data_IF_020105559786
#
_entry.id   IF_020105559786
#
_cell.length_a   1.000
_cell.length_b   1.000
_cell.length_c   1.000
_cell.angle_alpha   90.00
_cell.angle_beta   90.00
_cell.angle_gamma   90.00
#
_symmetry.space_group_name_H-M   'P 1'
#
loop_
_entity.id
_entity.type
_entity.pdbx_description
1 polymer ?
#
# COMPACT_ATOMS: atom_id res chain seq x y z
N UNK A 1 -48.95 19.53 -21.03
CA UNK A 1 -47.53 19.53 -20.32
C UNK A 1 -46.42 20.38 -20.69
N UNK A 2 -45.64 20.96 -20.50
CA UNK A 2 -44.13 21.50 -20.73
C UNK A 2 -43.50 20.38 -20.17
N UNK A 3 -42.74 19.94 -20.78
CA UNK A 3 -41.09 19.02 -20.88
C UNK A 3 -40.01 19.94 -19.39
N UNK A 4 -40.19 18.99 -18.85
CA UNK A 4 -38.89 19.79 -17.57
C UNK A 4 -37.51 19.33 -18.30
N UNK A 5 -37.10 20.56 -18.48
CA UNK A 5 -35.51 20.52 -18.91
C UNK A 5 -34.60 19.68 -18.56
N UNK A 6 -33.71 18.64 -18.95
CA UNK A 6 -32.75 17.46 -18.44
C UNK A 6 -31.87 18.41 -17.47
N UNK A 7 -31.44 19.71 -17.43
CA UNK A 7 -30.08 20.34 -16.77
C UNK A 7 -31.03 20.77 -15.23
N UNK A 8 -32.45 20.34 -14.66
CA UNK A 8 -33.05 20.93 -13.88
C UNK A 8 -33.19 19.51 -12.41
N UNK A 9 -32.82 18.30 -13.17
CA UNK A 9 -32.41 17.02 -12.43
C UNK A 9 -31.59 16.90 -12.47
N UNK A 10 -30.50 17.08 -12.79
CA UNK A 10 -29.20 16.93 -12.14
C UNK A 10 -28.92 18.21 -10.93
N UNK A 11 -29.41 18.92 -11.10
CA UNK A 11 -28.61 19.97 -9.82
C UNK A 11 -29.25 19.78 -8.47
N UNK A 12 -30.30 19.45 -8.74
CA UNK A 12 -31.05 18.74 -7.69
C UNK A 12 -30.52 17.22 -6.98
N UNK A 13 -30.23 16.52 -7.83
CA UNK A 13 -29.34 15.27 -7.20
C UNK A 13 -28.41 15.55 -6.95
N UNK A 14 -27.26 16.65 -7.27
CA UNK A 14 -26.03 16.76 -6.76
C UNK A 14 -26.42 17.49 -5.37
N UNK A 15 -27.35 18.63 -5.05
CA UNK A 15 -27.32 18.86 -3.72
C UNK A 15 -27.96 17.99 -2.64
N UNK A 16 -29.09 17.26 -3.17
CA UNK A 16 -29.23 16.12 -2.11
C UNK A 16 -28.18 15.01 -1.86
N UNK A 17 -27.04 14.73 -2.64
CA UNK A 17 -26.16 13.92 -2.16
C UNK A 17 -25.00 14.83 -1.29
N UNK A 18 -24.82 16.17 -1.44
CA UNK A 18 -24.42 17.04 -0.75
C UNK A 18 -24.99 16.90 1.07
N UNK A 19 -25.94 17.23 0.56
CA UNK A 19 -26.96 16.85 2.25
C UNK A 19 -26.55 15.50 2.34
N UNK A 20 -26.83 14.42 2.00
CA UNK A 20 -26.67 13.08 2.49
C UNK A 20 -24.83 13.57 3.46
N UNK A 21 -23.97 13.60 2.51
CA UNK A 21 -22.24 13.76 2.58
C UNK A 21 -22.27 14.63 4.30
N UNK A 22 -23.69 15.98 4.27
CA UNK A 22 -23.17 16.38 5.50
C UNK A 22 -23.48 16.16 6.78
N UNK A 23 -25.00 14.89 6.46
CA UNK A 23 -25.50 14.70 7.38
C UNK A 23 -24.90 13.09 7.94
N UNK A 24 -24.00 12.85 7.23
CA UNK A 24 -23.29 11.57 7.44
C UNK A 24 -21.90 12.08 8.26
N UNK A 25 -21.32 13.31 8.31
CA UNK A 25 -20.38 14.18 8.76
C UNK A 25 -21.00 14.44 10.24
N UNK A 26 -22.47 15.04 10.32
CA UNK A 26 -22.58 15.34 11.68
C UNK A 26 -23.09 14.26 12.34
N UNK A 27 -23.70 13.01 11.86
CA UNK A 27 -23.73 12.35 12.57
C UNK A 27 -22.26 11.50 13.24
N UNK A 28 -21.13 11.40 13.00
CA UNK A 28 -20.07 11.28 12.96
C UNK A 28 -19.43 12.11 14.42
N UNK A 29 -20.14 13.19 15.17
CA UNK A 29 -20.04 14.11 15.83
C UNK A 29 -20.60 13.13 16.74
N UNK A 30 -19.39 13.53 17.85
CA UNK A 30 -19.17 13.32 19.27
C UNK A 30 -19.49 11.42 19.63
N UNK A 31 -19.25 10.89 18.43
CA UNK A 31 -18.79 9.22 18.18
C UNK A 31 -17.63 8.56 18.56
N UNK A 32 -16.19 9.47 18.88
CA UNK A 32 -14.91 9.29 19.25
C UNK A 32 -14.79 7.84 20.19
N UNK A 33 -15.77 8.47 20.92
CA UNK A 33 -15.75 6.75 21.86
C UNK A 33 -15.53 5.22 21.67
N UNK A 34 -16.95 5.24 20.35
CA UNK A 34 -17.23 4.53 19.98
C UNK A 34 -16.26 4.15 18.95
N UNK A 35 -15.53 4.91 18.21
CA UNK A 35 -14.29 4.88 16.97
C UNK A 35 -13.13 4.03 18.26
N UNK A 36 -13.27 4.60 18.98
CA UNK A 36 -11.85 4.00 20.18
C UNK A 36 -12.13 2.76 20.34
N UNK A 37 -13.12 3.09 20.84
CA UNK A 37 -13.41 1.36 21.48
C UNK A 37 -13.25 -0.07 20.30
N UNK A 38 -13.95 0.45 18.79
CA UNK A 38 -13.31 -0.81 17.53
C UNK A 38 -12.18 -0.37 17.78
N UNK A 39 -11.51 0.62 17.48
CA UNK A 39 -10.14 0.28 17.25
C UNK A 39 -9.56 -0.37 17.95
N UNK A 40 -9.74 -0.48 19.81
CA UNK A 40 -9.01 -0.80 20.59
C UNK A 40 -9.05 -2.50 20.49
N UNK A 41 -10.45 -2.72 20.28
CA UNK A 41 -10.70 -4.13 19.92
C UNK A 41 -10.45 -4.72 18.80
N UNK A 42 -9.16 -4.07 17.79
CA UNK A 42 -9.00 -4.19 16.96
C UNK A 42 -7.44 -4.24 16.73
N UNK A 43 -6.99 -4.02 17.74
CA UNK A 43 -5.72 -3.47 17.99
C UNK A 43 -5.03 -4.21 19.44
N UNK A 44 -6.15 -4.75 20.18
CA UNK A 44 -6.08 -6.10 21.27
C UNK A 44 -5.38 -7.18 20.97
N UNK A 45 -6.03 -7.63 19.51
CA UNK A 45 -5.60 -8.87 18.27
C UNK A 45 -4.43 -8.81 17.59
N UNK A 46 -3.38 -9.58 18.14
CA UNK A 46 -2.45 -9.94 17.65
C UNK A 46 -2.66 -10.55 16.29
N UNK A 47 -2.25 -9.65 14.85
CA UNK A 47 -2.33 -9.82 13.38
C UNK A 47 -1.12 -9.66 12.84
N UNK A 48 0.02 -10.08 13.68
CA UNK A 48 1.12 -10.19 12.72
C UNK A 48 1.29 -11.48 11.05
N UNK A 49 1.37 -11.21 10.19
CA UNK A 49 1.12 -11.49 8.88
C UNK A 49 1.22 -12.88 9.30
N UNK A 50 1.95 -13.36 10.49
CA UNK A 50 2.14 -15.39 10.43
C UNK A 50 1.60 -15.69 11.51
N UNK A 51 0.55 -14.41 12.03
CA UNK A 51 -0.33 -15.23 12.95
C UNK A 51 -2.00 -15.07 12.12
N UNK A 52 -1.82 -16.25 11.58
CA UNK A 52 -2.92 -16.65 10.81
C UNK A 52 -4.28 -16.38 11.51
N UNK A 53 -4.15 -16.95 12.78
CA UNK A 53 -5.61 -17.68 13.73
C UNK A 53 -5.83 -15.82 14.25
N UNK A 54 -4.50 -15.02 14.46
CA UNK A 54 -4.95 -13.25 15.03
C UNK A 54 -5.72 -12.67 14.10
N UNK A 55 -4.77 -12.67 12.63
CA UNK A 55 -5.54 -12.00 11.20
C UNK A 55 -6.89 -12.73 11.13
N UNK A 56 -7.17 -13.68 11.16
CA UNK A 56 -9.22 -14.25 11.19
C UNK A 56 -9.85 -13.42 12.01
N UNK A 57 -9.01 -13.55 13.32
CA UNK A 57 -9.84 -13.17 14.55
C UNK A 57 -10.06 -11.12 13.98
N UNK A 58 -9.04 -10.74 13.87
CA UNK A 58 -9.44 -9.11 13.27
C UNK A 58 -10.50 -9.24 12.07
N UNK A 59 -10.01 -10.29 11.37
CA UNK A 59 -11.21 -10.40 9.70
C UNK A 59 -12.86 -10.62 10.35
N UNK A 60 -12.97 -11.45 11.56
CA UNK A 60 -14.18 -11.59 11.87
C UNK A 60 -14.97 -10.31 12.65
N UNK A 61 -13.92 -9.74 13.45
CA UNK A 61 -13.94 -8.30 13.90
C UNK A 61 -15.00 -7.32 13.08
N UNK A 62 -14.01 -7.06 11.77
CA UNK A 62 -13.97 -6.19 11.12
C UNK A 62 -15.05 -6.37 10.10
N UNK A 63 -15.74 -8.11 9.63
CA UNK A 63 -16.94 -8.28 9.40
C UNK A 63 -18.03 -7.96 10.17
N UNK A 64 -18.29 -7.81 11.76
CA UNK A 64 -19.00 -7.70 12.83
C UNK A 64 -19.34 -6.25 12.44
N UNK A 65 -18.00 -5.24 12.52
CA UNK A 65 -18.07 -3.72 12.55
C UNK A 65 -18.63 -3.27 11.33
N UNK A 66 -18.59 -3.95 10.07
CA UNK A 66 -19.19 -3.83 8.81
C UNK A 66 -20.11 -4.61 8.46
N UNK A 67 -20.82 -4.59 9.50
CA UNK A 67 -22.25 -5.79 8.92
C UNK A 67 -23.47 -4.77 8.72
N UNK A 68 -23.20 -3.49 7.71
CA UNK A 68 -24.38 -2.87 7.23
C UNK A 68 -25.40 -3.15 6.17
N UNK A 69 -26.46 -2.43 6.11
CA UNK A 69 -27.50 -2.65 5.42
C UNK A 69 -26.80 -2.23 3.98
N UNK A 70 -27.02 -2.82 2.93
CA UNK A 70 -26.71 -3.08 1.40
C UNK A 70 -25.19 -3.55 1.31
N UNK A 71 -24.36 -3.34 2.40
CA UNK A 71 -22.63 -3.93 2.21
C UNK A 71 -22.75 -5.63 2.26
N UNK A 72 -22.18 -6.54 1.12
CA UNK A 72 -22.30 -7.78 1.21
C UNK A 72 -20.47 -7.95 1.41
N UNK A 73 -20.43 -9.14 2.31
CA UNK A 73 -18.96 -9.44 2.84
C UNK A 73 -18.69 -10.50 1.87
N UNK A 74 -17.95 -11.13 1.89
CA UNK A 74 -17.12 -12.41 1.17
C UNK A 74 -15.25 -12.37 1.47
N UNK A 75 -15.40 -13.61 2.12
CA UNK A 75 -14.05 -14.05 2.57
C UNK A 75 -13.18 -14.53 1.84
N UNK A 76 -12.57 -14.41 1.20
CA UNK A 76 -11.65 -14.76 0.23
C UNK A 76 -10.32 -15.68 0.85
N UNK A 77 -10.36 -17.05 0.93
CA UNK A 77 -9.52 -17.99 1.50
C UNK A 77 -7.57 -17.73 1.37
N UNK A 78 -7.32 -17.78 2.44
CA UNK A 78 -5.49 -18.07 1.85
C UNK A 78 -4.97 -19.40 2.50
N UNK A 79 -4.39 -19.55 2.07
CA UNK A 79 -3.73 -21.11 2.34
C UNK A 79 -2.33 -20.93 3.20
N UNK A 80 -1.74 -19.35 3.21
CA UNK A 80 -0.36 -19.16 3.36
C UNK A 80 -0.53 -18.00 4.74
N UNK A 81 -2.07 -17.03 4.69
CA UNK A 81 -1.70 -16.23 5.68
C UNK A 81 -3.25 -16.63 6.34
N UNK A 82 -3.74 -15.32 6.86
CA UNK A 82 -5.07 -15.27 7.16
C UNK A 82 -5.90 -14.88 6.09
N UNK A 83 -7.26 -14.83 6.39
CA UNK A 83 -8.09 -14.80 4.86
C UNK A 83 -8.09 -13.18 4.62
N UNK A 84 -8.22 -13.34 3.24
CA UNK A 84 -9.00 -11.56 2.49
C UNK A 84 -10.14 -11.18 2.67
N UNK A 85 -10.63 -10.37 3.06
CA UNK A 85 -12.00 -9.95 2.94
C UNK A 85 -12.38 -8.72 2.01
N UNK A 86 -13.31 -8.78 1.38
CA UNK A 86 -13.94 -8.25 0.17
C UNK A 86 -15.43 -7.71 0.52
N UNK A 87 -15.66 -6.70 0.63
CA UNK A 87 -17.10 -6.21 0.91
C UNK A 87 -17.61 -5.34 -0.73
N UNK A 88 -18.85 -5.48 -0.75
CA UNK A 88 -19.63 -5.10 -1.82
C UNK A 88 -20.55 -4.72 -1.61
N UNK A 89 -20.89 -2.91 -2.31
CA UNK A 89 -22.52 -2.35 -2.27
C UNK A 89 -22.55 -2.51 -3.81
N UNK A 90 -23.86 -2.66 -4.18
CA UNK A 90 -24.92 -2.86 -5.27
C UNK A 90 -24.42 -0.98 -6.29
N UNK A 91 -24.88 -0.03 -5.31
CA UNK A 91 -24.88 1.29 -5.25
C UNK A 91 -25.89 1.75 -6.18
N UNK A 92 -25.69 3.13 -6.73
CA UNK A 92 -26.68 3.62 -7.71
C UNK A 92 -26.00 2.91 -9.19
N UNK A 93 -27.34 2.65 -9.85
CA UNK A 93 -26.84 1.99 -11.59
C UNK A 93 -26.36 3.34 -12.22
N UNK A 94 -25.47 2.87 -13.42
CA UNK A 94 -24.87 3.78 -14.32
C UNK A 94 -23.70 4.12 -13.39
N UNK A 95 -23.25 4.56 -12.19
CA UNK A 95 -21.57 5.01 -11.75
C UNK A 95 -20.93 3.66 -11.72
N UNK A 96 -19.51 4.70 -11.68
CA UNK A 96 -18.55 3.14 -11.59
C UNK A 96 -18.38 3.00 -9.81
N UNK A 97 -17.35 1.60 -9.80
CA UNK A 97 -17.50 1.52 -8.67
C UNK A 97 -16.01 2.97 -8.02
N UNK A 98 -16.14 2.81 -6.70
CA UNK A 98 -15.13 3.41 -5.75
C UNK A 98 -14.82 2.12 -4.80
N UNK A 99 -13.35 2.06 -5.22
CA UNK A 99 -12.48 1.39 -4.58
C UNK A 99 -11.81 2.08 -3.14
N UNK A 100 -12.10 0.64 -1.69
CA UNK A 100 -11.16 1.34 -0.63
C UNK A 100 -10.21 0.16 -0.16
N UNK A 101 -9.07 0.59 -0.07
CA UNK A 101 -7.94 -0.46 0.08
C UNK A 101 -7.50 -0.34 1.08
N UNK A 102 -7.03 -1.29 2.23
CA UNK A 102 -6.48 -1.42 3.31
C UNK A 102 -6.10 -2.67 3.47
N UNK A 103 -5.08 -3.07 4.86
CA UNK A 103 -4.87 -4.46 5.23
C UNK A 103 -5.42 -4.42 6.64
N UNK A 104 -5.13 -5.84 7.22
CA UNK A 104 -5.47 -6.06 8.72
C UNK A 104 -4.35 -6.32 9.47
N UNK A 105 -3.35 -6.96 8.96
CA UNK A 105 -1.85 -7.56 8.93
C UNK A 105 -1.15 -6.68 9.46
N UNK A 106 -0.06 -7.17 10.66
CA UNK A 106 0.79 -6.43 11.26
C UNK A 106 2.58 -6.57 11.09
N UNK A 107 3.13 -6.14 11.64
CA UNK A 107 4.66 -6.06 11.27
C UNK A 107 5.28 -7.30 12.52
N UNK A 108 4.58 -6.71 13.98
CA UNK A 108 4.54 -7.43 15.11
C UNK A 108 4.69 -8.90 16.03
N UNK A 109 5.69 -9.61 15.62
CA UNK A 109 5.03 -10.78 16.38
C UNK A 109 4.55 -11.10 17.68
N UNK A 110 3.88 -12.15 18.14
CA UNK A 110 3.48 -11.50 19.49
C UNK A 110 4.36 -11.95 20.45
N UNK A 111 3.87 -10.71 21.72
CA UNK A 111 5.11 -10.87 22.80
C UNK A 111 6.05 -9.47 22.19
N UNK A 112 5.98 -9.07 21.24
CA UNK A 112 6.91 -7.99 20.78
C UNK A 112 6.42 -6.40 21.53
N UNK A 113 5.25 -6.30 20.78
CA UNK A 113 4.27 -4.96 20.91
C UNK A 113 2.47 -5.31 20.83
N UNK A 114 2.12 -5.12 22.06
CA UNK A 114 0.92 -6.05 22.43
C UNK A 114 -0.04 -4.53 22.96
N UNK A 115 -1.49 -4.60 22.93
CA UNK A 115 -2.02 -3.64 23.31
C UNK A 115 -2.61 -2.55 22.96
N UNK A 116 -4.02 -2.24 23.26
CA UNK A 116 -4.23 -0.80 22.61
C UNK A 116 -4.14 -0.04 24.24
N UNK A 117 -3.63 1.55 24.12
CA UNK A 117 -2.78 2.06 25.47
C UNK A 117 -3.60 3.51 25.31
N UNK A 118 -4.10 4.28 26.11
CA UNK A 118 -4.17 5.85 25.92
C UNK A 118 -3.14 6.54 26.62
N UNK A 119 -2.47 7.69 26.21
CA UNK A 119 -1.66 8.83 26.23
C UNK A 119 -2.01 9.78 25.69
N UNK A 120 -2.69 10.18 27.00
CA UNK A 120 -3.47 11.85 26.51
C UNK A 120 -4.15 11.77 24.77
N UNK A 121 -3.88 12.29 24.33
CA UNK A 121 -3.96 12.98 22.95
C UNK A 121 -3.94 11.56 22.03
N UNK A 122 -3.06 10.81 22.41
CA UNK A 122 -1.97 10.15 21.78
C UNK A 122 -2.86 8.59 21.82
N UNK A 123 -3.40 7.82 20.67
CA UNK A 123 -3.40 5.82 20.79
C UNK A 123 -2.38 5.30 20.63
N UNK A 124 -2.17 4.39 21.07
CA UNK A 124 -0.71 3.39 21.33
C UNK A 124 -0.72 2.19 20.89
N UNK A 125 -0.41 1.13 20.12
CA UNK A 125 -0.50 -0.09 19.76
C UNK A 125 -0.27 -0.35 18.81
N UNK A 126 -0.19 -1.93 18.25
CA UNK A 126 0.09 -2.53 16.70
C UNK A 126 -0.63 -2.43 16.02
N UNK A 127 -0.11 -1.55 14.89
CA UNK A 127 -1.05 -1.50 14.07
C UNK A 127 -2.47 -0.42 14.15
N UNK A 128 -2.08 0.98 15.28
CA UNK A 128 -2.95 1.58 15.26
C UNK A 128 -2.91 2.94 14.09
N UNK A 129 -1.87 2.79 13.73
CA UNK A 129 -1.27 3.64 12.31
C UNK A 129 -1.59 3.16 10.97
N UNK A 130 -0.73 2.06 11.74
CA UNK A 130 -0.53 1.27 10.16
C UNK A 130 -1.07 -0.60 10.35
N UNK A 131 -2.49 -0.62 9.77
CA UNK A 131 -3.29 0.55 9.55
C UNK A 131 -5.20 0.27 9.93
N UNK A 132 -4.80 -0.18 11.30
CA UNK A 132 -6.46 -0.42 11.66
C UNK A 132 -7.08 0.58 12.17
N UNK A 133 -5.82 1.89 12.30
CA UNK A 133 -6.77 3.08 12.35
C UNK A 133 -7.15 3.55 11.38
N UNK A 134 -6.89 3.38 9.64
CA UNK A 134 -7.68 3.40 8.68
C UNK A 134 -8.94 2.71 8.55
N UNK A 135 -8.78 1.08 8.70
CA UNK A 135 -9.90 0.64 8.46
C UNK A 135 -11.10 0.94 9.42
N UNK A 136 -10.90 1.86 10.57
CA UNK A 136 -11.84 2.19 11.73
C UNK A 136 -12.40 3.52 11.06
N UNK A 137 -11.65 4.47 10.70
CA UNK A 137 -11.69 5.38 9.38
C UNK A 137 -13.06 5.21 8.31
N UNK A 138 -12.27 4.24 7.44
CA UNK A 138 -13.47 3.71 6.57
C UNK A 138 -14.59 3.04 7.03
N UNK A 139 -14.43 2.53 8.32
CA UNK A 139 -15.81 1.59 8.67
C UNK A 139 -17.00 2.80 8.90
N UNK A 140 -16.42 3.41 9.92
CA UNK A 140 -17.10 4.67 10.77
C UNK A 140 -17.88 5.57 9.53
N UNK A 141 -17.21 5.64 8.46
CA UNK A 141 -17.72 6.88 7.39
C UNK A 141 -18.52 5.88 6.58
N UNK A 142 -18.18 4.59 6.54
CA UNK A 142 -19.46 3.60 5.91
C UNK A 142 -20.88 3.77 7.12
N UNK A 143 -20.55 3.52 7.99
CA UNK A 143 -21.59 3.82 9.14
C UNK A 143 -22.19 4.60 9.28
N UNK A 144 -21.72 5.95 8.97
CA UNK A 144 -22.53 7.31 8.80
C UNK A 144 -23.23 6.96 7.35
N UNK A 145 -22.56 6.76 6.62
CA UNK A 145 -23.18 7.03 5.06
C UNK A 145 -24.62 6.20 5.25
N UNK A 146 -24.72 4.80 5.75
CA UNK A 146 -25.65 3.99 6.03
C UNK A 146 -26.63 4.31 6.86
N UNK A 147 -26.34 4.91 8.16
CA UNK A 147 -27.48 5.80 9.11
C UNK A 147 -28.45 7.29 8.14
N UNK A 148 -27.09 8.10 7.46
CA UNK A 148 -27.85 9.59 6.75
C UNK A 148 -28.58 8.95 5.20
N UNK A 149 -28.59 7.93 4.88
CA UNK A 149 -29.27 7.83 3.05
C UNK A 149 -29.18 6.78 2.30
N UNK A 150 -28.39 5.69 3.14
CA UNK A 150 -28.24 4.05 3.11
C UNK A 150 -26.93 4.05 1.29
N UNK A 151 -26.37 3.51 1.47
CA UNK A 151 -24.92 2.84 0.60
C UNK A 151 -25.62 2.56 -0.95
N UNK A 152 -26.86 2.33 -1.24
CA UNK A 152 -27.45 2.08 -2.56
C UNK A 152 -27.40 3.28 -3.03
N UNK A 153 -27.37 4.73 -2.48
CA UNK A 153 -27.78 5.90 -3.16
C UNK A 153 -25.85 6.44 -3.59
N UNK A 154 -25.17 5.51 -3.26
CA UNK A 154 -23.75 5.95 -3.23
C UNK A 154 -23.45 5.45 -4.80
N UNK A 155 -22.25 5.89 -5.25
CA UNK A 155 -21.67 4.97 -6.14
C UNK A 155 -21.26 3.32 -5.92
N UNK A 156 -20.72 2.03 -6.65
CA UNK A 156 -20.57 1.23 -5.83
C UNK A 156 -19.20 0.77 -5.18
N UNK A 157 -19.36 0.20 -3.76
CA UNK A 157 -17.87 0.23 -3.10
C UNK A 157 -17.49 -1.24 -3.43
N UNK A 158 -16.09 -1.25 -3.15
CA UNK A 158 -15.22 -1.75 -3.23
C UNK A 158 -13.95 -1.76 -2.36
N UNK A 159 -14.76 -2.18 -1.24
CA UNK A 159 -13.76 -2.51 -0.05
C UNK A 159 -12.62 -3.95 -0.11
N UNK A 160 -11.51 -3.60 -0.07
CA UNK A 160 -10.93 -4.79 -0.22
C UNK A 160 -9.70 -4.47 1.68
N UNK A 161 -9.36 -5.66 2.18
CA UNK A 161 -8.66 -5.46 3.50
C UNK A 161 -8.03 -7.06 3.03
N UNK A 162 -6.76 -6.75 2.68
CA UNK A 162 -5.53 -7.72 2.92
C UNK A 162 -5.27 -8.07 3.76
N UNK A 163 -4.32 -8.85 3.89
CA UNK A 163 -3.39 -10.00 5.31
C UNK A 163 -2.51 -10.29 4.92
N UNK A 164 -1.53 -9.51 4.13
CA UNK A 164 -0.29 -9.75 3.91
C UNK A 164 0.84 -8.51 3.02
N UNK A 165 -0.15 -7.29 3.09
CA UNK A 165 1.00 -6.46 3.05
C UNK A 165 1.75 -5.89 3.46
N UNK A 166 2.00 -6.65 4.73
CA UNK A 166 3.38 -6.23 5.38
C UNK A 166 4.77 -7.12 5.07
N UNK A 167 4.54 -7.78 4.27
CA UNK A 167 5.43 -8.96 3.39
C UNK A 167 5.26 -8.72 1.78
N UNK A 168 4.55 -7.54 1.04
CA UNK A 168 4.39 -6.66 0.17
C UNK A 168 3.33 -7.20 -0.70
N UNK A 169 1.99 -8.33 -0.28
CA UNK A 169 0.83 -8.50 -1.26
C UNK A 169 0.99 -9.53 -1.68
N UNK A 170 1.87 -11.15 -1.68
CA UNK A 170 1.95 -12.19 -2.55
C UNK A 170 0.74 -12.42 -3.37
N UNK A 171 -0.39 -12.63 -2.28
CA UNK A 171 -1.74 -13.03 -2.73
C UNK A 171 -2.77 -12.04 -2.66
N UNK A 172 -2.61 -10.96 -1.83
CA UNK A 172 -3.76 -9.94 -1.66
C UNK A 172 -3.74 -9.14 -2.97
N UNK A 173 -2.61 -8.92 -3.51
CA UNK A 173 -2.51 -8.01 -4.38
C UNK A 173 -3.18 -8.62 -5.95
N UNK A 174 -3.58 -9.82 -5.81
CA UNK A 174 -4.27 -10.38 -6.88
C UNK A 174 -5.71 -10.47 -6.81
N UNK A 175 -6.14 -10.52 -5.45
CA UNK A 175 -7.38 -10.02 -4.60
C UNK A 175 -7.46 -8.62 -4.81
N UNK A 176 -6.92 -7.68 -4.80
CA UNK A 176 -7.01 -6.79 -5.32
C UNK A 176 -7.45 -6.42 -6.71
N UNK A 177 -6.62 -6.48 -7.18
CA UNK A 177 -6.99 -6.71 -8.81
C UNK A 177 -8.27 -7.12 -9.05
N UNK A 178 -8.55 -8.10 -8.44
CA UNK A 178 -10.15 -9.28 -8.71
C UNK A 178 -11.14 -8.10 -8.33
N UNK A 179 -11.11 -7.77 -7.21
CA UNK A 179 -12.42 -6.77 -6.47
C UNK A 179 -12.32 -5.53 -7.04
N UNK A 180 -11.31 -5.01 -7.73
CA UNK A 180 -11.56 -3.32 -7.65
C UNK A 180 -11.80 -3.36 -9.32
N UNK A 181 -11.40 -3.98 -10.44
CA UNK A 181 -11.71 -4.15 -11.63
C UNK A 181 -13.18 -3.37 -12.05
N UNK A 182 -12.59 -2.56 -13.20
CA UNK A 182 -13.81 -1.53 -13.16
C UNK A 182 -13.94 -0.17 -12.56
N UNK A 183 -13.14 -0.28 -11.64
CA UNK A 183 -13.14 0.80 -11.02
C UNK A 183 -12.42 2.13 -10.83
N UNK A 184 -13.46 3.31 -10.98
CA UNK A 184 -12.53 4.94 -11.50
C UNK A 184 -12.14 5.76 -10.51
N UNK A 185 -11.82 5.27 -9.34
CA UNK A 185 -10.93 5.98 -8.00
C UNK A 185 -10.32 4.75 -7.43
N UNK A 186 -9.48 5.14 -6.48
CA UNK A 186 -9.12 4.10 -5.70
C UNK A 186 -8.75 4.77 -4.51
N UNK A 187 -8.88 4.40 -2.92
CA UNK A 187 -8.47 5.41 -1.94
C UNK A 187 -7.78 4.48 -0.68
N UNK A 188 -6.60 4.47 -0.48
CA UNK A 188 -5.88 3.30 0.54
C UNK A 188 -5.90 4.23 1.92
N UNK A 189 -5.89 3.84 2.56
CA UNK A 189 -6.26 4.40 4.45
C UNK A 189 -5.08 4.10 5.14
N UNK A 190 -3.66 4.11 4.36
CA UNK A 190 -2.68 4.07 5.46
C UNK A 190 -2.26 5.02 5.82
N UNK A 191 -1.22 4.86 6.89
CA UNK A 191 -0.65 5.97 7.71
C UNK A 191 -0.72 7.42 7.85
N UNK A 192 -2.07 8.46 8.11
CA UNK A 192 -1.99 9.44 8.10
C UNK A 192 -0.62 10.63 8.06
N UNK A 193 -0.29 11.45 6.95
CA UNK A 193 1.01 12.33 7.13
C UNK A 193 0.84 13.71 7.89
N UNK A 194 2.03 14.03 8.40
CA UNK A 194 1.98 15.57 8.92
C UNK A 194 0.83 16.36 8.41
N UNK A 195 0.76 17.52 8.83
CA UNK A 195 -0.44 18.25 7.98
C UNK A 195 -1.55 17.21 6.80
N UNK A 196 -1.96 16.69 7.48
CA UNK A 196 -2.55 15.30 6.67
C UNK A 196 -2.24 15.41 4.48
N UNK A 197 -1.39 15.61 4.88
CA UNK A 197 -0.85 15.62 3.31
C UNK A 197 -1.31 14.00 2.69
N UNK A 198 -1.99 14.21 1.21
CA UNK A 198 -2.07 13.38 0.70
C UNK A 198 -0.88 12.59 -0.26
N UNK A 199 -0.79 11.28 -0.63
CA UNK A 199 0.18 10.74 -0.76
C UNK A 199 -0.47 10.50 -2.39
N UNK A 200 0.27 10.63 -3.34
CA UNK A 200 0.02 10.46 -4.91
C UNK A 200 1.34 10.04 -5.45
N UNK A 201 2.24 9.68 -4.73
CA UNK A 201 3.73 9.13 -5.54
C UNK A 201 4.54 8.40 -3.93
N UNK A 202 4.77 7.10 -4.42
CA UNK A 202 5.60 6.04 -3.49
C UNK A 202 6.63 5.56 -4.81
N UNK A 203 7.57 5.39 -4.01
CA UNK A 203 8.71 4.76 -4.97
C UNK A 203 8.03 2.89 -5.37
N UNK A 204 8.68 2.60 -6.21
CA UNK A 204 8.33 0.95 -6.40
C UNK A 204 9.55 0.40 -5.77
N UNK A 205 9.23 -0.96 -5.49
CA UNK A 205 10.07 -1.97 -5.18
C UNK A 205 10.86 -3.06 -6.31
N UNK A 206 11.80 -3.39 -5.81
CA UNK A 206 12.47 -4.97 -6.60
C UNK A 206 13.54 -5.16 -6.10
N UNK A 207 14.14 -6.31 -5.88
CA UNK A 207 15.21 -7.25 -5.33
C UNK A 207 15.34 -7.89 -6.80
N UNK A 208 16.86 -8.14 -6.66
CA UNK A 208 17.93 -9.00 -7.27
C UNK A 208 18.66 -9.52 -7.17
N UNK A 209 19.11 -11.20 -7.35
CA UNK A 209 20.05 -11.92 -6.76
C UNK A 209 21.16 -11.69 -7.90
N UNK A 210 22.53 -11.82 -7.83
CA UNK A 210 23.16 -11.95 -8.97
C UNK A 210 24.37 -13.36 -8.52
N UNK A 211 24.07 -14.36 -9.17
CA UNK A 211 24.91 -15.88 -9.26
C UNK A 211 26.09 -15.87 -9.73
N UNK A 212 27.37 -15.06 -9.86
CA UNK A 212 28.41 -15.58 -10.37
C UNK A 212 28.97 -17.05 -10.28
N UNK A 213 29.10 -17.54 -11.66
CA UNK A 213 29.87 -18.69 -11.39
C UNK A 213 31.22 -18.68 -12.37
N UNK A 214 31.93 -19.45 -11.90
CA UNK A 214 33.65 -19.83 -12.62
C UNK A 214 33.79 -20.97 -12.66
N UNK A 215 35.64 -21.01 -12.03
CA UNK A 215 36.08 -22.41 -12.14
C UNK A 215 37.14 -22.58 -10.98
N UNK A 216 37.03 -22.72 -10.37
CA UNK A 216 38.08 -22.99 -8.52
C UNK A 216 39.49 -23.61 -9.41
N UNK A 217 40.94 -22.91 -8.99
CA UNK A 217 42.07 -23.11 -9.34
C UNK A 217 42.83 -22.85 -8.31
N UNK A 218 44.09 -23.77 -7.72
CA UNK A 218 45.03 -23.15 -6.92
C UNK A 218 45.99 -21.62 -7.17
N UNK A 219 45.35 -21.03 -6.41
CA UNK A 219 45.88 -19.47 -6.89
C UNK A 219 47.49 -19.09 -7.34
N UNK A 220 48.30 -19.53 -6.84
CA UNK A 220 49.42 -20.09 -6.99
C UNK A 220 50.04 -21.04 -8.08
N UNK A 221 49.79 -22.20 -8.31
CA UNK A 221 50.22 -23.03 -8.97
C UNK A 221 49.54 -23.25 -10.72
N UNK A 222 48.38 -22.94 -10.66
CA UNK A 222 47.66 -23.24 -11.52
C UNK A 222 46.27 -22.07 -11.77
N UNK A 223 46.56 -20.66 -11.46
CA UNK A 223 45.76 -19.44 -11.87
C UNK A 223 45.19 -19.32 -13.16
N UNK A 224 45.65 -19.71 -14.43
CA UNK A 224 45.30 -19.51 -15.25
C UNK A 224 44.01 -20.64 -15.42
N UNK A 225 44.43 -21.56 -14.52
CA UNK A 225 43.50 -22.43 -15.59
C UNK A 225 41.78 -22.45 -14.82
N UNK A 226 41.56 -21.28 -13.69
CA UNK A 226 40.63 -20.62 -12.73
C UNK A 226 40.08 -19.71 -13.64
N UNK A 227 39.25 -19.39 -13.09
CA UNK A 227 37.81 -18.25 -13.57
C UNK A 227 37.15 -18.12 -12.03
N UNK A 228 37.51 -16.36 -12.18
CA UNK A 228 37.36 -15.73 -10.95
C UNK A 228 35.95 -15.06 -10.71
N UNK A 229 34.79 -16.15 -10.34
CA UNK A 229 33.61 -15.16 -10.18
C UNK A 229 33.43 -14.56 -9.13
N UNK A 230 34.23 -14.40 -8.57
CA UNK A 230 34.04 -12.51 -7.19
C UNK A 230 34.51 -11.59 -8.00
N UNK A 231 35.79 -12.03 -8.77
CA UNK A 231 36.12 -10.33 -9.63
C UNK A 231 34.80 -10.46 -10.99
N UNK A 232 34.41 -11.44 -11.08
CA UNK A 232 33.17 -10.97 -12.14
C UNK A 232 31.75 -10.47 -11.89
N UNK A 233 31.58 -10.71 -10.23
CA UNK A 233 30.56 -10.17 -9.38
C UNK A 233 31.01 -8.48 -8.87
N UNK A 234 32.63 -8.82 -8.61
CA UNK A 234 32.60 -7.36 -8.27
C UNK A 234 32.57 -5.85 -9.57
N UNK A 235 32.61 -6.82 -10.73
CA UNK A 235 32.65 -5.82 -11.87
C UNK A 235 30.77 -5.78 -12.21
N UNK A 236 30.29 -6.39 -11.80
CA UNK A 236 28.95 -6.50 -12.02
C UNK A 236 28.41 -5.24 -10.94
N UNK A 237 28.69 -5.49 -9.73
CA UNK A 237 28.52 -4.74 -8.79
C UNK A 237 28.87 -2.87 -9.08
N UNK A 238 29.69 -2.67 -9.70
CA UNK A 238 30.18 -1.30 -9.96
C UNK A 238 29.40 -0.98 -11.09
N UNK A 239 29.04 -1.87 -12.46
CA UNK A 239 28.39 -1.17 -13.14
C UNK A 239 26.55 -0.91 -12.30
N UNK A 240 26.60 -2.15 -11.44
CA UNK A 240 24.77 -1.90 -11.25
C UNK A 240 25.00 -0.50 -10.36
N UNK A 241 25.82 -0.44 -9.34
CA UNK A 241 25.61 1.21 -8.37
C UNK A 241 25.34 2.48 -9.24
N UNK A 242 26.31 2.48 -10.50
CA UNK A 242 26.09 3.46 -11.09
C UNK A 242 24.69 3.88 -11.96
N UNK A 243 23.85 2.89 -11.98
CA UNK A 243 22.61 2.97 -12.47
C UNK A 243 21.82 3.94 -11.20
N UNK A 244 22.30 4.09 -9.85
CA UNK A 244 21.19 4.93 -9.07
C UNK A 244 21.36 6.69 -9.47
N UNK A 245 20.23 7.07 -9.47
CA UNK A 245 20.15 8.19 -10.50
C UNK A 245 18.83 9.12 -9.05
N UNK A 246 19.88 9.74 -8.04
CA UNK A 246 19.11 10.72 -7.02
C UNK A 246 17.60 11.58 -7.67
N UNK A 247 17.91 12.36 -8.82
CA UNK A 247 17.50 13.14 -9.92
C UNK A 247 16.03 12.44 -9.94
N UNK A 248 16.39 10.99 -10.56
CA UNK A 248 15.31 10.68 -11.20
C UNK A 248 14.33 9.80 -9.84
N UNK A 249 15.27 9.60 -8.64
CA UNK A 249 14.57 8.96 -7.20
C UNK A 249 14.92 7.31 -7.44
N UNK A 250 16.17 6.82 -8.29
CA UNK A 250 16.30 5.65 -9.25
C UNK A 250 17.22 5.43 -7.34
N UNK A 251 17.38 4.74 -6.91
CA UNK A 251 18.32 4.25 -6.25
C UNK A 251 18.59 2.17 -6.03
N UNK A 252 19.60 1.97 -6.67
CA UNK A 252 20.50 0.91 -6.11
C UNK A 252 21.17 0.49 -5.12
N UNK A 253 21.09 -0.36 -4.15
CA UNK A 253 21.49 -0.76 -2.79
C UNK A 253 22.25 -2.40 -3.41
N UNK A 254 23.69 -2.55 -3.38
CA UNK A 254 23.45 -3.68 -3.40
C UNK A 254 24.76 -4.02 -2.35
N UNK A 255 23.32 -4.65 -1.10
CA UNK A 255 23.57 -4.45 0.43
C UNK A 255 24.21 -6.06 0.79
N UNK A 256 24.94 -6.54 0.41
CA UNK A 256 25.01 -8.54 0.88
C UNK A 256 26.11 -8.40 -0.85
N UNK A 257 27.27 -8.92 -0.22
CA UNK A 257 28.20 -10.17 -0.91
C UNK A 257 28.36 -11.12 -0.34
N UNK A 258 28.47 -12.39 -0.94
CA UNK A 258 29.06 -13.62 -0.39
C UNK A 258 29.86 -14.12 -1.54
N UNK A 259 30.91 -14.82 -1.15
CA UNK A 259 31.60 -15.86 -2.15
C UNK A 259 33.15 -16.16 -1.69
N UNK A 260 33.75 -17.62 -2.55
CA UNK A 260 35.22 -18.25 -2.59
C UNK A 260 35.11 -18.32 -1.11
N UNK A 261 36.15 -19.74 -0.94
CA UNK A 261 36.50 -20.18 0.09
C UNK A 261 37.70 -20.46 1.25
N UNK A 262 38.94 -19.57 0.12
CA UNK A 262 39.84 -19.34 0.68
C UNK A 262 40.53 -18.38 -0.15
N UNK A 263 41.80 -17.32 0.55
CA UNK A 263 42.32 -16.74 0.17
C UNK A 263 43.32 -16.92 -1.33
N UNK A 264 43.98 -18.72 -0.97
CA UNK A 264 44.34 -19.56 -2.18
C UNK A 264 43.72 -19.66 -3.36
N UNK A 265 42.57 -19.68 -3.36
CA UNK A 265 41.72 -20.43 -4.15
C UNK A 265 40.49 -19.47 -5.41
N UNK A 266 41.06 -19.84 -6.39
CA UNK A 266 40.54 -18.50 -7.38
C UNK A 266 39.14 -19.12 -7.14
N UNK A 267 37.75 -18.09 -6.72
CA UNK A 267 36.49 -18.38 -6.38
C UNK A 267 36.02 -18.97 -7.71
N UNK A 268 35.35 -20.12 -7.49
CA UNK A 268 34.03 -20.66 -9.00
C UNK A 268 33.08 -20.23 -8.41
N UNK A 269 32.63 -19.86 -7.15
CA UNK A 269 30.77 -19.43 -6.74
C UNK A 269 31.03 -17.86 -6.15
N UNK A 270 30.09 -17.03 -6.20
CA UNK A 270 29.65 -15.39 -5.42
C UNK A 270 28.57 -15.07 -5.61
N UNK A 271 27.76 -14.25 -4.62
CA UNK A 271 26.41 -13.73 -4.68
C UNK A 271 26.48 -12.40 -4.89
N UNK A 272 25.38 -11.55 -4.82
CA UNK A 272 25.09 -10.53 -4.71
C UNK A 272 23.31 -10.43 -4.46
N UNK A 273 23.26 -9.66 -3.17
CA UNK A 273 21.48 -9.32 -3.45
C UNK A 273 21.51 -8.20 -3.27
N UNK A 274 20.70 -7.19 -4.18
CA UNK A 274 20.39 -6.04 -4.12
C UNK A 274 19.06 -5.56 -4.29
N UNK A 275 18.96 -4.34 -3.63
CA UNK A 275 17.55 -3.62 -3.44
C UNK A 275 17.52 -2.45 -4.60
N UNK A 276 16.21 -2.37 -5.33
CA UNK A 276 16.07 -1.51 -6.26
C UNK A 276 15.07 -0.64 -6.00
N UNK A 277 14.93 1.07 -6.20
CA UNK A 277 14.04 1.69 -5.64
C UNK A 277 13.71 2.57 -6.76
N UNK A 278 12.76 2.89 -7.55
CA UNK A 278 12.11 3.67 -8.82
C UNK A 278 11.21 4.32 -8.59
N UNK A 279 10.66 5.55 -9.86
CA UNK A 279 9.81 6.00 -9.21
C UNK A 279 8.67 6.16 -10.26
N UNK A 280 8.73 5.34 -11.37
CA UNK A 280 7.97 4.93 -12.47
C UNK A 280 8.00 3.26 -13.11
N UNK A 281 6.88 2.80 -13.91
CA UNK A 281 6.72 1.79 -14.19
C UNK A 281 8.10 1.66 -15.19
N UNK A 282 8.53 2.63 -16.18
CA UNK A 282 9.21 2.65 -17.70
C UNK A 282 10.93 2.03 -16.78
N UNK A 283 11.13 3.16 -15.14
CA UNK A 283 12.06 2.84 -14.50
C UNK A 283 12.66 1.60 -14.13
N UNK A 284 11.57 0.63 -13.74
CA UNK A 284 11.69 -0.38 -13.18
C UNK A 284 12.19 -1.61 -14.27
N UNK A 285 11.47 -1.46 -15.50
CA UNK A 285 11.55 -1.81 -16.83
C UNK A 285 13.02 -2.01 -16.91
N UNK A 286 13.40 -0.63 -17.07
CA UNK A 286 14.52 -0.29 -17.62
C UNK A 286 15.94 -0.86 -16.97
N UNK A 287 15.21 -0.69 -15.57
CA UNK A 287 16.69 -1.39 -14.27
C UNK A 287 16.65 -2.82 -15.11
N UNK A 288 15.52 -3.53 -14.64
CA UNK A 288 15.47 -4.99 -15.28
C UNK A 288 16.46 -5.51 -16.15
N UNK A 289 16.53 -4.57 -17.06
CA UNK A 289 16.89 -4.78 -18.41
C UNK A 289 18.49 -4.65 -18.14
N UNK A 290 18.92 -3.67 -17.75
CA UNK A 290 20.22 -3.10 -17.54
C UNK A 290 20.83 -3.63 -16.52
N UNK A 291 20.42 -4.51 -15.60
CA UNK A 291 21.17 -5.40 -15.06
C UNK A 291 21.07 -6.81 -15.30
N UNK A 292 20.46 -7.00 -16.17
CA UNK A 292 20.80 -8.17 -17.16
C UNK A 292 21.92 -7.97 -18.19
N UNK A 293 21.98 -6.74 -18.35
CA UNK A 293 23.66 -6.02 -19.26
C UNK A 293 24.70 -6.15 -18.71
N UNK A 294 24.69 -6.05 -17.68
CA UNK A 294 25.63 -5.23 -16.83
C UNK A 294 26.15 -6.57 -16.25
N UNK A 295 25.35 -7.77 -16.22
CA UNK A 295 25.58 -9.32 -15.89
C UNK A 295 26.17 -9.56 -16.96
N UNK A 296 26.18 -9.72 -18.81
CA UNK A 296 26.80 -10.35 -19.72
C UNK A 296 28.11 -9.50 -19.79
N UNK A 297 28.09 -8.09 -19.71
CA UNK A 297 29.03 -7.43 -19.48
C UNK A 297 30.17 -7.58 -18.34
N UNK A 298 29.68 -7.81 -17.54
CA UNK A 298 30.73 -8.12 -16.22
C UNK A 298 31.71 -9.62 -17.01
N UNK A 299 30.58 -10.38 -16.82
CA UNK A 299 31.09 -12.14 -16.92
C UNK A 299 32.09 -12.19 -18.38
N UNK A 300 31.87 -11.21 -19.22
CA UNK A 300 32.74 -11.40 -20.84
C UNK A 300 33.74 -10.47 -20.35
N UNK A 301 33.92 -9.67 -19.26
CA UNK A 301 35.04 -8.78 -19.27
C UNK A 301 36.08 -10.23 -17.77
N UNK A 302 35.80 -11.09 -18.01
CA UNK A 302 36.33 -12.38 -17.08
C UNK A 302 36.14 -13.89 -17.59
N UNK A 303 36.98 -14.41 -18.74
CA UNK A 303 36.69 -15.41 -19.48
C UNK A 303 36.42 -16.48 -18.91
N UNK A 304 35.46 -17.51 -19.19
CA UNK A 304 35.34 -18.75 -18.43
C UNK A 304 34.02 -18.15 -17.15
N UNK A 305 33.59 -17.10 -16.72
CA UNK A 305 32.36 -16.87 -16.32
C UNK A 305 31.30 -16.88 -16.99
N UNK A 306 30.10 -16.67 -15.64
CA UNK A 306 29.26 -16.51 -15.94
C UNK A 306 27.86 -15.78 -15.09
N UNK A 307 27.20 -15.03 -15.17
CA UNK A 307 26.60 -14.34 -14.15
C UNK A 307 24.49 -14.54 -14.49
N UNK A 308 24.38 -15.06 -13.94
CA UNK A 308 22.90 -15.38 -13.98
C UNK A 308 22.37 -14.00 -12.71
N UNK A 309 21.13 -13.15 -13.42
CA UNK A 309 20.43 -12.64 -12.36
C UNK A 309 18.89 -13.07 -12.15
N UNK A 310 18.50 -13.28 -11.12
CA UNK A 310 17.10 -13.41 -11.01
C UNK A 310 16.64 -12.19 -10.11
N UNK A 311 15.04 -12.62 -9.91
CA UNK A 311 14.45 -11.12 -9.45
C UNK A 311 13.83 -10.17 -10.73
N UNK A 312 13.60 -9.12 -10.01
CA UNK A 312 13.51 -7.49 -10.90
C UNK A 312 12.31 -7.08 -9.92
N UNK A 313 11.48 -6.49 -10.72
CA UNK A 313 10.38 -5.58 -9.74
C UNK A 313 9.34 -6.55 -8.97
N UNK A 314 9.28 -5.92 -7.72
CA UNK A 314 8.58 -6.73 -6.62
C UNK A 314 7.40 -5.84 -6.59
N UNK A 315 7.27 -4.79 -5.94
CA UNK A 315 6.56 -3.84 -6.20
C UNK A 315 6.27 -2.99 -7.34
N UNK A 316 5.08 -2.58 -8.01
CA UNK A 316 5.18 -1.62 -9.16
C UNK A 316 4.91 0.00 -8.07
N UNK A 317 5.51 1.09 -8.84
CA UNK A 317 5.37 2.35 -7.83
C UNK A 317 3.85 2.60 -8.11
N UNK A 318 3.67 3.77 -6.88
CA UNK A 318 2.14 4.63 -7.12
C UNK A 318 2.82 5.58 -7.57
N UNK A 319 2.49 5.81 -9.15
CA UNK A 319 2.81 7.00 -10.43
C UNK A 319 1.34 8.13 -10.17
N UNK A 320 1.89 9.14 -10.32
CA UNK A 320 1.19 10.93 -10.33
C UNK A 320 0.67 10.68 -11.67
N UNK A 321 -1.02 10.76 -11.79
CA UNK A 321 -1.13 10.90 -12.88
C UNK A 321 -2.02 12.42 -13.21
N UNK A 322 -2.63 13.08 -13.98
CA UNK A 322 -3.23 14.05 -13.98
C UNK A 322 -4.77 13.78 -13.47
N UNK A 323 -5.00 12.10 -13.43
CA UNK A 323 -6.45 11.51 -12.81
C UNK A 323 -6.23 11.68 -11.31
N UNK A 324 -4.93 11.21 -10.77
CA UNK A 324 -4.73 10.55 -9.32
C UNK A 324 -4.80 12.34 -8.88
N UNK A 325 -3.83 13.19 -9.70
CA UNK A 325 -4.43 14.81 -9.21
C UNK A 325 -5.26 15.49 -9.07
N UNK A 326 -6.45 15.02 -10.03
CA UNK A 326 -7.77 15.36 -9.95
C UNK A 326 -8.63 14.83 -8.81
N UNK A 327 -8.09 13.68 -8.75
CA UNK A 327 -9.02 12.47 -7.72
C UNK A 327 -8.30 13.30 -5.87
N UNK A 328 -6.87 13.07 -6.53
CA UNK A 328 -6.25 13.96 -4.76
C UNK A 328 -7.32 15.95 -4.65
N UNK A 329 -7.50 16.13 -5.21
CA UNK A 329 -8.19 17.65 -5.12
C UNK A 329 -9.19 17.64 -4.84
N UNK A 330 -10.21 16.89 -5.49
CA UNK A 330 -11.13 16.36 -5.17
C UNK A 330 -11.46 15.62 -3.81
N UNK A 331 -10.98 15.00 -3.52
CA UNK A 331 -10.95 14.34 -2.12
C UNK A 331 -10.28 15.65 -1.01
N UNK A 332 -9.22 16.20 -1.08
CA UNK A 332 -8.51 17.44 -0.55
C UNK A 332 -9.64 18.59 -0.19
N UNK A 333 -10.20 18.61 -1.61
CA UNK A 333 -11.88 19.64 -1.06
C UNK A 333 -12.55 18.85 0.28
N UNK A 334 -12.71 17.99 0.42
CA UNK A 334 -13.62 17.50 1.65
C UNK A 334 -13.08 16.92 2.60
N UNK A 335 -11.86 16.95 2.50
CA UNK A 335 -10.92 16.92 3.60
C UNK A 335 -10.98 18.58 3.85
N UNK A 336 -10.48 19.41 3.51
CA UNK A 336 -10.67 20.78 4.01
C UNK A 336 -12.14 21.51 4.85
N UNK A 337 -13.02 21.05 4.33
CA UNK A 337 -14.18 21.56 4.85
C UNK A 337 -14.60 20.38 6.12
N UNK A 338 -13.52 19.16 6.13
CA UNK A 338 -13.52 18.20 7.84
C UNK A 338 -12.65 18.98 8.35
N UNK A 339 -11.76 20.33 8.33
CA UNK A 339 -11.50 20.80 8.91
C UNK A 339 -9.47 20.34 9.21
N UNK A 340 -9.36 19.61 8.01
CA UNK A 340 -7.68 18.47 7.61
C UNK A 340 -7.01 19.27 6.55
N UNK A 341 -5.94 18.91 6.88
CA UNK A 341 -4.93 19.71 5.64
C UNK A 341 -5.37 18.63 3.95
N UNK A 342 -4.74 19.09 3.34
CA UNK A 342 -5.26 19.20 2.21
C UNK A 342 -3.98 18.93 1.41
N UNK A 343 -2.60 19.34 1.46
CA UNK A 343 -1.41 19.54 0.93
C UNK A 343 -1.06 17.79 0.34
N UNK A 344 -0.33 17.69 -0.89
CA UNK A 344 0.21 16.69 -1.41
C UNK A 344 1.41 16.73 -0.82
N UNK A 345 1.61 15.27 -0.05
CA UNK A 345 2.74 14.96 0.27
C UNK A 345 4.04 14.51 -0.67
N UNK A 346 5.09 14.75 -0.14
CA UNK A 346 6.43 14.60 -0.69
C UNK A 346 6.58 13.14 -1.44
N UNK A 347 7.30 12.72 -2.27
CA UNK A 347 7.74 10.94 -2.54
C UNK A 347 8.34 10.15 -1.59
N UNK A 348 6.82 9.09 -1.72
CA UNK A 348 7.31 8.47 -0.20
C UNK A 348 8.40 7.32 -0.47
N UNK A 349 9.07 6.87 -0.15
CA UNK A 349 10.20 5.73 -0.08
C UNK A 349 9.70 4.39 0.11
N UNK A 350 8.55 4.30 0.92
CA UNK A 350 8.14 2.60 0.86
C UNK A 350 6.48 2.25 0.05
N UNK A 351 6.53 1.30 -0.32
CA UNK A 351 5.55 0.88 -1.14
C UNK A 351 4.18 0.76 -0.51
N UNK A 352 3.19 0.52 -0.95
CA UNK A 352 1.74 0.31 -0.76
C UNK A 352 0.88 -0.53 -1.41
N UNK A 353 -0.21 -1.36 -1.31
CA UNK A 353 -1.12 -1.26 -2.23
C UNK A 353 -1.92 -0.57 -2.95
N UNK A 354 -1.22 0.84 -2.56
CA UNK A 354 -2.19 1.82 -3.60
C UNK A 354 -1.16 1.58 -5.15
N UNK A 355 -0.08 0.73 -5.24
CA UNK A 355 0.66 0.77 -5.78
C UNK A 355 -0.43 0.09 -7.13
N UNK A 356 -1.09 -1.15 -6.41
CA UNK A 356 -1.38 -2.36 -7.25
C UNK A 356 -2.58 -1.72 -8.28
N UNK A 357 -3.72 -0.84 -7.62
CA UNK A 357 -4.56 -0.31 -8.03
C UNK A 357 -4.23 0.86 -9.44
N UNK A 358 -2.98 1.40 -8.72
CA UNK A 358 -2.06 2.26 -10.22
C UNK A 358 -1.63 1.81 -11.31
N UNK A 359 -1.37 0.21 -10.53
CA UNK A 359 -0.71 -0.30 -11.78
C UNK A 359 -1.79 -1.40 -13.24
N UNK A 360 -3.40 -0.87 -12.75
CA UNK A 360 -4.15 -1.04 -13.28
C UNK A 360 -4.62 0.14 -14.18
N UNK A 361 -3.87 0.98 -13.64
CA UNK A 361 -4.48 2.39 -14.59
C UNK A 361 -5.75 3.24 -13.73
N UNK A 362 -5.86 2.25 -12.46
CA UNK A 362 -7.28 3.27 -11.81
C UNK A 362 -6.16 4.64 -10.89
N UNK A 363 -6.53 5.54 -10.76
CA UNK A 363 -6.69 6.80 -10.55
C UNK A 363 -6.66 6.47 -8.69
N UNK A 364 -5.30 6.30 -7.96
CA UNK A 364 -4.94 6.12 -6.54
C UNK A 364 -4.30 7.02 -5.72
N UNK A 365 -5.00 7.70 -4.32
CA UNK A 365 -4.21 8.32 -3.86
C UNK A 365 -4.11 7.58 -2.36
N UNK A 366 -3.47 7.78 -1.76
CA UNK A 366 -2.98 7.27 -0.08
C UNK A 366 -2.68 7.99 0.73
N UNK A 367 -2.41 7.25 2.25
CA UNK A 367 -2.23 8.33 3.41
C UNK A 367 -3.36 8.90 4.09
N UNK A 368 -4.28 8.48 3.60
CA UNK A 368 -5.97 9.03 4.48
C UNK A 368 -5.97 8.53 5.52
N UNK A 369 -5.69 7.27 6.18
CA UNK A 369 -5.59 7.04 7.93
C UNK A 369 -5.18 8.05 8.72
N UNK A 370 -5.31 7.94 10.24
CA UNK A 370 -5.22 8.69 11.02
C UNK A 370 -3.68 9.29 11.16
N UNK A 371 -3.47 10.59 11.57
CA UNK A 371 -2.15 11.15 11.72
C UNK A 371 -1.29 10.38 12.88
N UNK A 372 -0.28 10.19 12.52
CA UNK A 372 0.34 9.04 13.53
C UNK A 372 2.19 9.54 13.30
N UNK A 373 2.69 8.74 13.89
CA UNK A 373 4.27 8.24 13.74
C UNK A 373 4.91 6.56 14.48
N UNK A 374 5.85 6.71 13.98
CA UNK A 374 6.09 5.47 14.66
C UNK A 374 5.78 4.10 14.42
N UNK A 375 5.36 3.82 13.22
CA UNK A 375 4.52 2.65 12.24
C UNK A 375 6.50 1.81 12.01
N UNK A 376 6.22 0.48 12.31
CA UNK A 376 7.05 -0.53 12.20
C UNK A 376 8.07 -0.55 13.14
N UNK A 377 7.32 0.12 14.46
CA UNK A 377 8.42 0.62 15.87
C UNK A 377 7.59 0.05 16.97
N UNK A 378 8.29 -0.02 18.16
CA UNK A 378 6.96 -0.10 18.89
C UNK A 378 6.55 1.53 19.78
N UNK A 379 7.14 2.55 19.50
CA UNK A 379 6.74 3.51 19.62
C UNK A 379 5.22 4.42 18.93
N UNK A 380 4.57 3.14 18.27
CA UNK A 380 3.70 3.89 16.87
C UNK A 380 2.45 4.06 17.72
N UNK A 381 2.24 5.39 17.26
CA UNK A 381 0.82 5.96 18.00
C UNK A 381 0.30 7.01 16.39
N UNK A 382 -1.29 7.21 16.99
CA UNK A 382 -2.45 8.02 16.43
C UNK A 382 -2.66 8.99 17.10
N UNK A 383 -2.44 10.16 16.38
CA UNK A 383 -3.51 11.29 17.00
C UNK A 383 -4.77 11.17 17.09
N UNK A 384 -5.86 10.88 18.19
CA UNK A 384 -7.08 10.09 17.96
C UNK A 384 -7.71 11.56 17.81
N UNK A 385 -7.63 12.56 17.63
CA UNK A 385 -8.35 13.57 17.32
C UNK A 385 -8.67 13.50 15.96
N UNK A 386 -8.21 12.93 15.02
CA UNK A 386 -7.85 12.63 13.70
C UNK A 386 -8.89 11.79 13.16
N UNK A 387 -9.34 10.90 14.20
CA UNK A 387 -10.38 9.78 13.67
C UNK A 387 -11.65 10.22 12.89
N UNK A 388 -12.50 11.36 13.70
CA UNK A 388 -13.65 12.04 13.01
C UNK A 388 -13.29 12.78 11.87
N UNK A 389 -12.43 13.68 11.79
CA UNK A 389 -11.93 14.61 10.75
C UNK A 389 -12.12 13.59 9.47
N UNK A 390 -10.94 12.50 9.80
CA UNK A 390 -10.98 11.39 8.97
C UNK A 390 -11.92 10.55 8.05
N UNK A 391 -13.15 10.31 8.92
CA UNK A 391 -14.38 9.86 8.41
C UNK A 391 -15.21 10.59 7.99
N UNK A 392 -15.35 11.52 8.42
CA UNK A 392 -16.20 12.83 7.79
C UNK A 392 -15.80 13.49 6.01
N UNK A 393 -14.61 13.38 6.43
CA UNK A 393 -13.80 13.16 4.92
C UNK A 393 -14.31 12.63 3.60
N UNK A 394 -13.81 11.26 3.92
CA UNK A 394 -14.49 10.20 3.19
C UNK A 394 -15.72 9.88 3.16
N UNK A 395 -16.67 9.81 4.35
CA UNK A 395 -18.04 10.14 3.81
C UNK A 395 -18.99 11.68 2.90
N UNK A 396 -17.81 12.66 2.69
CA UNK A 396 -18.06 13.60 2.28
C UNK A 396 -17.87 13.62 0.60
N UNK A 397 -16.63 12.88 0.45
CA UNK A 397 -16.22 12.28 -0.79
C UNK A 397 -16.92 11.23 -1.52
N UNK A 398 -17.37 10.06 -1.04
CA UNK A 398 -18.44 9.23 -1.31
C UNK A 398 -19.49 9.35 -1.66
N UNK A 399 -19.84 10.36 -1.20
CA UNK A 399 -21.43 10.75 -1.41
C UNK A 399 -21.64 12.02 -2.46
N UNK A 400 -20.07 13.00 -2.57
CA UNK A 400 -20.18 13.52 -3.66
C UNK A 400 -19.72 13.07 -5.14
N UNK A 401 -19.54 11.36 -5.02
CA UNK A 401 -19.81 11.16 -6.12
C UNK A 401 -20.46 10.40 -6.80
N UNK A 402 -21.77 10.88 -6.00
CA UNK A 402 -23.32 10.58 -6.38
C UNK A 402 -23.78 11.23 -7.31
N UNK A 403 -23.80 12.42 -7.31
CA UNK A 403 -24.56 13.63 -8.03
C UNK A 403 -23.93 13.79 -8.91
#
# INVERSE_FOLDING_TARGET
>A
MPGLHPGMHSGWEAETMREMGEAAASWLVGRLGEMEEALAALVEVNSWTNNVEGGRKVGALLREQLALPGLGAEVVPSTRFADHLVFRSKGKAGLKPVALVGHLDTVFPPGKFEGYRQDGALRRGPGVLDMKGGLVVITWALKALAASGGLESLPPLRLVVVSDEEVGSPEGADVIRKAIEGADACLVFESGRAGDAIITRRKGTGMATAVAHGKAAHAGNNHQDGANALWALARFVDRVQQLTDYPRGITINVGKVTGGQGKNTVPDHAVAEVDLRFCTRADGEELVRRFRQAAEEAASGVPGTRIEVEGGVAREPLERTEASAALMAAYGSCAHVSGLGHGEAALVGGGSDASTSSAMGIPSIDGLGPRGKGFHTVDEFIEVDTLIPKAQALARYLASRAG
#
